data_IF_041075508069
#
_entry.id   IF_041075508069
#
_cell.length_a   1.000
_cell.length_b   1.000
_cell.length_c   1.000
_cell.angle_alpha   90.00
_cell.angle_beta   90.00
_cell.angle_gamma   90.00
#
_symmetry.space_group_name_H-M   'P 1'
#
loop_
_entity.id
_entity.type
_entity.pdbx_description
1 polymer ?
#
# COMPACT_ATOMS: atom_id res chain seq x y z
N UNK A 1 -37.85 -35.05 2.50
CA UNK A 1 -36.81 -35.18 1.65
C UNK A 1 -36.31 -33.86 1.85
N UNK A 2 -35.78 -33.27 2.12
CA UNK A 2 -35.00 -31.94 2.66
C UNK A 2 -34.58 -31.59 2.33
N UNK A 3 -33.99 -30.91 0.94
CA UNK A 3 -33.62 -30.21 -0.15
C UNK A 3 -32.10 -29.35 1.08
N UNK A 4 -31.27 -29.14 0.55
CA UNK A 4 -29.82 -28.43 1.24
C UNK A 4 -30.30 -26.81 0.90
N UNK A 5 -30.79 -25.88 1.66
CA UNK A 5 -31.23 -23.93 1.19
C UNK A 5 -30.01 -23.85 0.65
N UNK A 6 -29.73 -23.09 -0.15
CA UNK A 6 -28.91 -22.45 -1.06
C UNK A 6 -28.08 -21.29 -0.08
N UNK A 7 -27.33 -21.10 0.24
CA UNK A 7 -27.03 -19.53 0.87
C UNK A 7 -27.00 -18.21 -0.11
N UNK A 8 -27.61 -17.46 0.28
CA UNK A 8 -27.26 -16.37 -0.32
C UNK A 8 -26.07 -15.63 -0.82
N UNK A 9 -26.11 -15.30 -2.16
CA UNK A 9 -24.73 -14.61 -2.47
C UNK A 9 -24.63 -13.22 -2.09
N UNK A 10 -23.10 -12.77 -1.54
CA UNK A 10 -23.17 -11.67 -1.27
C UNK A 10 -22.94 -10.52 -2.85
N UNK A 11 -23.83 -9.50 -2.69
CA UNK A 11 -24.12 -9.06 -3.74
C UNK A 11 -22.55 -8.25 -4.16
N UNK A 12 -21.83 -8.06 -5.21
CA UNK A 12 -21.15 -7.52 -5.66
C UNK A 12 -21.25 -6.44 -6.34
N UNK A 13 -21.19 -5.38 -5.34
CA UNK A 13 -21.42 -3.65 -5.68
C UNK A 13 -19.99 -3.62 -5.81
N UNK A 14 -18.72 -3.92 -6.55
CA UNK A 14 -17.85 -2.83 -6.95
C UNK A 14 -17.94 -2.50 -8.10
N UNK A 15 -18.23 -1.49 -8.15
CA UNK A 15 -18.89 -0.33 -9.10
C UNK A 15 -17.61 -0.23 -9.94
N UNK A 16 -16.86 -0.38 -11.55
CA UNK A 16 -16.14 0.16 -12.08
C UNK A 16 -15.50 1.33 -11.39
N UNK A 17 -14.52 1.59 -10.53
CA UNK A 17 -13.63 2.64 -10.61
C UNK A 17 -12.81 3.34 -11.65
N UNK A 18 -13.36 4.64 -12.38
CA UNK A 18 -13.16 5.20 -13.30
C UNK A 18 -11.26 5.76 -12.58
N UNK A 19 -10.11 5.69 -13.42
CA UNK A 19 -8.70 6.27 -12.95
C UNK A 19 -8.90 8.29 -12.41
N UNK A 20 -8.89 8.45 -11.08
CA UNK A 20 -8.71 9.53 -11.11
C UNK A 20 -7.47 9.94 -11.35
N UNK A 21 -7.08 10.22 -12.24
CA UNK A 21 -5.96 11.34 -13.12
C UNK A 21 -6.33 12.53 -12.24
N UNK A 22 -5.98 12.81 -11.11
CA UNK A 22 -5.74 13.93 -10.93
C UNK A 22 -3.98 14.24 -10.29
N UNK A 23 -3.28 14.76 -11.12
CA UNK A 23 -2.20 15.17 -11.24
C UNK A 23 -2.00 15.87 -9.72
N UNK A 24 -1.70 15.81 -8.84
CA UNK A 24 -1.45 16.53 -7.49
C UNK A 24 -0.32 17.08 -7.45
N UNK A 25 -0.22 18.24 -7.98
CA UNK A 25 0.78 19.24 -7.82
C UNK A 25 1.77 18.96 -6.30
N UNK A 26 2.71 19.02 -6.40
CA UNK A 26 3.77 19.77 -5.81
C UNK A 26 3.50 20.18 -4.53
N UNK A 27 3.89 19.80 -3.33
CA UNK A 27 3.24 20.97 -2.36
C UNK A 27 2.25 20.80 -1.09
N UNK A 28 2.20 19.57 -0.50
CA UNK A 28 1.15 19.95 0.58
C UNK A 28 2.23 18.70 1.57
N UNK A 29 2.70 19.21 2.38
CA UNK A 29 3.10 19.33 3.91
C UNK A 29 1.70 18.35 4.62
N UNK A 30 1.09 17.76 4.75
CA UNK A 30 -0.21 17.17 5.30
C UNK A 30 1.02 16.16 5.86
N UNK A 31 1.16 16.54 7.26
CA UNK A 31 1.60 14.98 8.00
C UNK A 31 0.30 14.49 8.02
N UNK A 32 0.62 13.49 7.24
CA UNK A 32 -0.35 12.14 7.02
C UNK A 32 0.21 11.03 8.51
N UNK A 33 -0.97 11.16 9.01
CA UNK A 33 -0.99 9.90 10.43
C UNK A 33 -1.20 8.36 9.79
N UNK A 34 0.19 7.64 10.16
CA UNK A 34 0.32 7.31 9.50
C UNK A 34 -0.25 5.68 11.10
N UNK A 35 -1.25 4.96 10.38
CA UNK A 35 -1.56 3.73 11.52
C UNK A 35 -1.60 2.43 11.03
N UNK A 36 -0.96 1.37 11.96
CA UNK A 36 -0.25 0.11 11.11
C UNK A 36 -1.44 -1.06 12.23
N UNK A 37 -1.82 -1.73 10.99
CA UNK A 37 -2.17 -2.48 11.30
C UNK A 37 -1.31 -3.57 12.52
N UNK A 38 -2.42 -3.68 13.63
CA UNK A 38 -2.03 -4.31 15.15
C UNK A 38 -1.78 -5.52 14.69
N UNK A 39 -0.99 -6.47 15.30
CA UNK A 39 -1.35 -8.39 14.95
C UNK A 39 -1.96 -8.11 16.53
N UNK A 40 -2.86 -9.06 16.47
CA UNK A 40 -3.74 -9.62 17.44
C UNK A 40 -3.04 -10.07 18.28
N UNK A 41 -2.07 -11.14 18.11
CA UNK A 41 -1.31 -11.96 19.22
C UNK A 41 -0.16 -11.25 19.69
N UNK A 42 0.64 -10.65 18.88
CA UNK A 42 1.83 -9.53 19.77
C UNK A 42 1.21 -8.33 20.64
N UNK A 43 0.23 -7.51 20.11
CA UNK A 43 0.21 -6.45 19.94
C UNK A 43 0.60 -4.77 19.67
N UNK A 44 1.86 -5.56 18.68
CA UNK A 44 2.68 -4.83 18.07
C UNK A 44 2.04 -4.80 16.34
N UNK A 45 3.40 -3.67 15.72
CA UNK A 45 2.80 -3.42 14.22
C UNK A 45 3.17 -5.04 13.20
N UNK A 46 1.70 -5.28 12.68
CA UNK A 46 2.47 -6.11 11.58
C UNK A 46 3.48 -6.41 10.95
N UNK A 47 4.08 -5.08 10.37
CA UNK A 47 5.06 -4.97 9.69
C UNK A 47 6.68 -5.37 10.40
N UNK A 48 6.52 -5.62 11.72
CA UNK A 48 7.62 -5.55 12.23
C UNK A 48 8.04 -6.99 12.02
N UNK A 49 6.71 -8.28 12.06
CA UNK A 49 7.45 -9.70 11.54
C UNK A 49 7.72 -9.72 9.83
N UNK A 50 8.12 -8.68 9.18
CA UNK A 50 8.38 -8.93 7.99
C UNK A 50 10.00 -7.78 8.20
N UNK A 51 10.76 -7.46 9.22
CA UNK A 51 11.96 -6.60 9.26
C UNK A 51 11.62 -5.49 9.05
N UNK A 52 10.53 -4.55 9.40
CA UNK A 52 10.12 -3.38 8.11
C UNK A 52 10.09 -2.39 9.52
N UNK A 53 10.64 -1.92 9.50
CA UNK A 53 10.64 -0.65 10.49
C UNK A 53 9.22 0.54 10.33
N UNK A 54 8.55 1.34 11.58
CA UNK A 54 7.65 2.50 10.85
C UNK A 54 8.45 3.63 10.17
N UNK A 55 9.73 4.11 10.57
CA UNK A 55 10.69 5.31 9.68
C UNK A 55 10.40 4.78 7.80
N UNK A 56 10.85 3.33 7.82
CA UNK A 56 10.87 3.45 6.34
C UNK A 56 9.82 3.19 5.57
N UNK A 57 8.62 2.60 6.12
CA UNK A 57 7.48 2.92 5.31
C UNK A 57 6.88 4.18 5.45
N UNK A 58 7.62 5.02 6.77
CA UNK A 58 7.36 6.59 5.92
C UNK A 58 7.68 7.13 5.07
N UNK A 59 9.03 6.70 4.89
CA UNK A 59 10.08 7.53 3.75
C UNK A 59 9.73 6.83 2.50
N UNK A 60 9.07 5.77 2.53
CA UNK A 60 8.42 4.96 1.07
C UNK A 60 6.79 5.42 0.52
N UNK A 61 6.60 5.95 1.53
CA UNK A 61 4.97 6.69 1.47
C UNK A 61 5.39 8.20 0.85
N UNK A 62 6.23 8.68 1.50
CA UNK A 62 6.45 10.33 1.67
C UNK A 62 7.04 10.40 0.12
N UNK A 63 7.45 9.49 -0.70
CA UNK A 63 8.00 9.67 -1.92
C UNK A 63 8.28 8.12 -2.74
N UNK A 64 7.20 8.02 -2.78
CA UNK A 64 6.77 6.76 -3.92
C UNK A 64 7.33 6.61 -4.84
N UNK A 65 8.13 5.33 -5.18
CA UNK A 65 8.82 5.38 -6.63
C UNK A 65 7.70 4.78 -7.55
N UNK A 66 6.56 3.82 -6.97
CA UNK A 66 5.55 3.64 -8.35
C UNK A 66 4.34 3.45 -7.03
N UNK A 67 3.24 3.47 -7.86
CA UNK A 67 1.71 3.65 -6.44
C UNK A 67 1.29 2.69 -7.47
N UNK A 68 0.44 1.88 -7.35
CA UNK A 68 -0.72 0.94 -7.86
C UNK A 68 -1.70 0.92 -7.42
N UNK A 69 -3.06 0.93 -7.77
CA UNK A 69 -4.16 0.42 -7.14
C UNK A 69 -4.11 -1.15 -6.94
N UNK A 70 -4.71 -1.59 -5.92
CA UNK A 70 -4.49 -3.02 -5.48
C UNK A 70 -5.85 -3.25 -5.57
N UNK A 71 -6.65 -4.13 -4.69
CA UNK A 71 -7.77 -4.85 -4.60
C UNK A 71 -8.44 -3.90 -3.09
N UNK A 72 -9.84 -4.43 -3.18
CA UNK A 72 -10.77 -3.63 -2.49
C UNK A 72 -10.09 -2.31 -1.37
N UNK A 73 -9.84 -0.80 -2.41
CA UNK A 73 -9.37 0.53 -2.29
C UNK A 73 -8.02 0.23 -1.14
N UNK A 74 -7.17 -1.02 -1.53
CA UNK A 74 -6.25 -0.71 -1.31
C UNK A 74 -4.76 0.12 -2.30
N UNK A 75 -4.13 0.31 -2.15
CA UNK A 75 -3.24 0.96 -2.81
C UNK A 75 -1.95 0.23 -2.37
N UNK A 76 -0.84 -0.03 -3.43
CA UNK A 76 0.15 -0.58 -3.24
C UNK A 76 1.77 0.43 -4.09
N UNK A 77 2.76 0.77 -2.60
CA UNK A 77 3.66 1.60 -2.59
C UNK A 77 4.52 0.79 -3.22
N UNK A 78 6.04 1.49 -4.12
CA UNK A 78 7.10 0.96 -4.31
C UNK A 78 8.33 1.97 -3.79
N UNK A 79 8.95 1.68 -3.31
CA UNK A 79 9.74 2.52 -2.90
C UNK A 79 10.99 2.39 -2.26
N UNK A 80 12.09 2.87 -2.12
CA UNK A 80 13.20 2.41 -1.96
C UNK A 80 13.86 3.66 -0.64
N UNK A 81 14.04 2.98 0.08
CA UNK A 81 14.59 3.85 1.79
C UNK A 81 15.66 4.32 1.52
N UNK A 82 16.02 5.18 2.91
CA UNK A 82 17.46 6.36 2.44
C UNK A 82 18.63 4.97 2.95
N UNK A 83 18.45 4.11 3.72
CA UNK A 83 19.34 2.72 3.77
C UNK A 83 19.34 2.09 2.09
N UNK A 84 18.68 2.23 1.43
CA UNK A 84 18.94 1.39 0.06
C UNK A 84 18.21 0.69 -0.09
N UNK A 85 17.39 0.01 1.17
CA UNK A 85 16.39 -1.08 0.90
C UNK A 85 15.16 -0.62 0.18
N UNK A 86 14.90 -2.07 -0.67
CA UNK A 86 13.37 -1.45 -1.56
C UNK A 86 12.34 -2.23 -0.69
N UNK A 87 10.82 -1.44 -0.53
CA UNK A 87 10.21 -1.66 0.44
C UNK A 87 8.65 -1.61 -0.70
N UNK A 88 7.89 -2.96 -0.80
CA UNK A 88 6.52 -2.69 -1.11
C UNK A 88 5.66 -2.95 -0.05
N UNK A 89 5.34 -1.54 -0.01
CA UNK A 89 3.80 -0.95 1.19
C UNK A 89 2.46 -1.41 0.57
N UNK A 90 1.44 -2.32 1.20
CA UNK A 90 0.07 -2.28 1.34
C UNK A 90 -0.42 -1.40 2.13
N UNK A 91 -1.34 -0.46 1.39
CA UNK A 91 -2.01 0.95 2.62
C UNK A 91 -3.11 0.92 2.12
N UNK A 92 -4.33 1.78 2.86
CA UNK A 92 -5.39 2.07 2.47
C UNK A 92 -5.41 3.38 3.10
N UNK A 93 -5.71 4.11 1.62
CA UNK A 93 -5.49 5.79 1.96
C UNK A 93 -7.02 5.88 2.76
N UNK A 94 -6.77 6.94 3.87
CA UNK A 94 -7.93 7.46 4.49
C UNK A 94 -9.49 8.25 3.34
N UNK A 95 -10.66 7.94 3.00
CA UNK A 95 -11.04 8.95 2.31
C UNK A 95 -11.00 10.60 2.88
N UNK A 96 -10.90 10.59 4.04
CA UNK A 96 -10.84 12.14 4.28
C UNK A 96 -9.66 12.72 3.87
N UNK A 97 -8.36 11.87 3.95
CA UNK A 97 -6.84 12.13 3.43
C UNK A 97 -6.18 12.95 4.61
N UNK A 98 -6.47 12.39 5.49
CA UNK A 98 -5.45 12.73 7.12
C UNK A 98 -4.92 12.08 7.47
N UNK A 99 -4.86 10.61 7.39
CA UNK A 99 -4.61 9.37 7.40
C UNK A 99 -3.98 8.42 6.66
N UNK A 100 -3.20 7.51 6.76
CA UNK A 100 -3.12 6.28 6.52
C UNK A 100 -3.35 5.04 6.57
N UNK A 101 -3.79 4.11 6.80
CA UNK A 101 -3.73 2.22 7.27
C UNK A 101 -2.45 1.69 6.47
N UNK A 102 -1.57 1.61 6.87
CA UNK A 102 -0.64 0.60 6.33
C UNK A 102 -0.98 -0.80 6.76
N UNK A 103 -1.32 -1.77 5.96
CA UNK A 103 -1.85 -3.30 6.27
C UNK A 103 -0.62 -3.97 6.55
N UNK A 104 -0.05 -3.99 5.63
CA UNK A 104 1.57 -4.32 5.83
C UNK A 104 2.72 -3.82 4.68
N UNK A 105 3.81 -4.26 5.38
CA UNK A 105 5.02 -4.00 4.51
C UNK A 105 6.48 -5.05 4.14
N UNK A 106 6.70 -5.12 2.84
CA UNK A 106 7.99 -5.95 2.76
C UNK A 106 9.07 -6.09 2.22
N UNK A 107 10.08 -6.69 2.07
CA UNK A 107 11.23 -6.22 1.26
C UNK A 107 10.98 -6.51 -0.23
N UNK A 108 11.05 -5.62 -1.40
CA UNK A 108 10.95 -6.21 -3.01
C UNK A 108 12.39 -6.72 -2.87
N UNK A 109 12.28 -8.16 -3.10
CA UNK A 109 13.18 -8.83 -4.13
C UNK A 109 12.48 -9.50 -5.47
N UNK A 110 13.52 -9.82 -5.86
CA UNK A 110 13.38 -10.66 -7.13
C UNK A 110 13.19 -9.96 -8.21
N UNK A 111 12.08 -10.68 -8.97
CA UNK A 111 11.42 -10.34 -10.03
C UNK A 111 10.94 -8.66 -10.31
N UNK A 112 10.47 -8.69 -8.99
CA UNK A 112 9.75 -7.46 -8.58
C UNK A 112 10.43 -6.24 -8.64
N UNK A 113 11.74 -6.49 -7.74
CA UNK A 113 12.40 -5.25 -7.63
C UNK A 113 13.19 -5.11 -9.15
N UNK A 114 13.68 -6.25 -9.52
CA UNK A 114 14.48 -6.12 -11.08
C UNK A 114 13.21 -4.89 -11.61
N UNK A 115 12.11 -5.33 -12.12
CA UNK A 115 10.88 -4.17 -12.89
C UNK A 115 10.90 -3.15 -12.19
N UNK A 116 10.75 -2.64 -11.00
CA UNK A 116 10.99 -1.27 -10.53
C UNK A 116 12.26 -1.11 -10.94
N UNK A 117 13.13 -1.08 -10.58
CA UNK A 117 14.44 -0.61 -11.21
C UNK A 117 14.58 -0.44 -12.71
N UNK A 118 14.15 -1.23 -13.35
CA UNK A 118 13.79 -0.88 -14.94
C UNK A 118 12.93 0.36 -15.32
N UNK A 119 11.78 0.56 -14.61
CA UNK A 119 10.96 1.68 -14.51
C UNK A 119 11.47 3.04 -14.12
N UNK A 120 12.02 2.96 -12.48
CA UNK A 120 12.98 3.59 -12.29
C UNK A 120 13.62 4.62 -13.51
N UNK A 121 14.81 3.84 -13.93
CA UNK A 121 15.83 3.94 -15.08
C UNK A 121 15.29 4.61 -16.21
N UNK A 122 13.72 4.19 -16.57
CA UNK A 122 13.76 5.14 -17.45
C UNK A 122 12.67 6.61 -17.23
N UNK A 123 12.38 7.08 -16.08
CA UNK A 123 11.78 8.06 -15.51
C UNK A 123 12.93 8.79 -15.29
N UNK A 124 14.32 8.83 -15.07
CA UNK A 124 15.33 9.80 -15.30
C UNK A 124 15.62 10.29 -16.92
N UNK A 125 15.42 12.01 -16.52
CA UNK A 125 15.61 12.91 -18.09
C UNK A 125 17.10 12.22 -18.54
#
# INVERSE_FOLDING_TARGET
>A
MGGPGRAPRPESGYGRCRPHRRRRRAGSRCRETLRFYIDPVTGEPHIYRHDVREEEVEEVLRYPGDDFPGRNNSRIALGQTEAGRHLQVVYVPDPEGYAVFVVTAYDLKGKALMAFRRRKRRKRP
#
